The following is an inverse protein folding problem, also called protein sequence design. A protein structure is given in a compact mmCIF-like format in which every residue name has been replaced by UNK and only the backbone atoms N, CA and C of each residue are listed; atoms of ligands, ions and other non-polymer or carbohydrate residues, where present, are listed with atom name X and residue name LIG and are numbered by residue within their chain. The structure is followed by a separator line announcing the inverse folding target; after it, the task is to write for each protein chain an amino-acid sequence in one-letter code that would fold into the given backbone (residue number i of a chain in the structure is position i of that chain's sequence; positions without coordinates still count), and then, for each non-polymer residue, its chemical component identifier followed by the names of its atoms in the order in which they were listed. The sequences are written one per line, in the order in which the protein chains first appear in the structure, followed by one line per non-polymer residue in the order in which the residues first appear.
data_IF_928599294968
#
_entry.id   IF_928599294968
#
_cell.length_a   1.000
_cell.length_b   1.000
_cell.length_c   1.000
_cell.angle_alpha   90.00
_cell.angle_beta   90.00
_cell.angle_gamma   90.00
#
_symmetry.space_group_name_H-M   'P 1'
#
loop_
_entity.id
_entity.type
_entity.pdbx_description
1 polymer ?
#
# COMPACT_ATOMS: atom_id res chain seq x y z
N UNK A 1 43.66 20.74 -34.81
CA UNK A 1 45.32 21.66 -35.34
C UNK A 1 45.58 19.69 -36.51
N UNK A 2 46.83 20.39 -37.17
CA UNK A 2 46.72 19.93 -38.47
C UNK A 2 48.11 18.91 -37.68
N UNK A 3 48.66 17.76 -38.49
CA UNK A 3 49.66 16.48 -37.91
C UNK A 3 50.71 16.78 -38.27
N UNK A 4 51.61 17.32 -37.50
CA UNK A 4 53.41 17.16 -37.57
C UNK A 4 54.19 16.03 -37.93
N UNK A 5 54.88 16.60 -38.81
CA UNK A 5 55.77 16.32 -39.19
C UNK A 5 56.57 14.69 -39.05
N UNK A 6 56.60 14.21 -40.39
CA UNK A 6 57.48 13.61 -41.21
C UNK A 6 58.51 13.12 -40.32
N UNK A 7 59.08 12.05 -39.34
CA UNK A 7 60.23 11.85 -39.05
C UNK A 7 61.07 10.51 -40.30
N UNK A 8 61.37 11.54 -41.12
CA UNK A 8 62.05 10.44 -42.13
C UNK A 8 63.56 9.47 -41.08
N UNK A 9 62.94 8.01 -40.64
CA UNK A 9 63.25 7.52 -40.11
C UNK A 9 64.16 6.56 -41.70
N UNK A 10 65.94 6.81 -41.22
CA UNK A 10 66.59 6.43 -42.42
C UNK A 10 66.46 4.70 -43.31
N UNK A 11 66.60 5.01 -44.49
CA UNK A 11 67.07 3.78 -45.21
C UNK A 11 68.12 3.24 -44.49
N UNK A 12 67.73 2.26 -43.64
CA UNK A 12 68.55 1.09 -43.64
C UNK A 12 69.21 0.47 -44.86
N UNK A 13 70.16 -0.35 -45.20
CA UNK A 13 70.60 -0.50 -46.47
C UNK A 13 69.74 -2.34 -46.42
N UNK A 14 69.38 -2.18 -47.94
CA UNK A 14 68.49 -3.12 -48.29
C UNK A 14 69.62 -4.43 -47.79
N UNK A 15 69.11 -4.54 -46.53
CA UNK A 15 69.59 -6.37 -46.15
C UNK A 15 69.65 -7.24 -47.59
N UNK A 16 70.35 -7.91 -47.84
CA UNK A 16 69.82 -9.25 -49.19
C UNK A 16 68.89 -9.85 -48.70
N UNK A 17 67.49 -9.73 -49.22
CA UNK A 17 66.33 -10.50 -49.39
C UNK A 17 67.23 -11.93 -48.86
N UNK A 18 67.39 -12.16 -47.58
CA UNK A 18 67.12 -13.62 -47.38
C UNK A 18 66.32 -14.63 -48.46
N UNK A 19 67.00 -15.63 -49.46
CA UNK A 19 65.93 -16.14 -50.13
C UNK A 19 64.85 -16.95 -49.76
N UNK A 20 63.79 -16.16 -50.18
CA UNK A 20 62.30 -16.56 -49.70
C UNK A 20 62.52 -18.20 -49.16
N UNK A 21 62.77 -19.07 -49.01
CA UNK A 21 63.13 -20.21 -48.69
C UNK A 21 61.72 -21.07 -48.23
N UNK A 22 61.46 -21.74 -49.71
CA UNK A 22 60.41 -22.16 -50.09
C UNK A 22 60.75 -23.54 -50.03
N UNK A 23 59.81 -24.24 -48.69
CA UNK A 23 60.35 -25.32 -48.43
C UNK A 23 62.23 -26.02 -48.40
N UNK A 24 63.05 -24.75 -48.12
CA UNK A 24 64.55 -24.52 -48.15
C UNK A 24 65.20 -24.66 -49.19
N UNK A 25 64.41 -24.44 -50.54
CA UNK A 25 65.06 -24.26 -52.15
C UNK A 25 64.96 -23.08 -52.37
N UNK A 26 65.97 -22.67 -52.87
CA UNK A 26 66.07 -21.34 -53.76
C UNK A 26 65.38 -20.88 -54.90
N UNK A 27 64.56 -19.65 -55.15
CA UNK A 27 63.51 -19.83 -56.23
C UNK A 27 64.05 -20.70 -57.67
N UNK A 28 65.52 -20.25 -58.06
CA UNK A 28 66.00 -20.32 -58.60
C UNK A 28 66.34 -21.89 -59.03
N UNK A 29 66.12 -22.91 -57.92
CA UNK A 29 65.99 -24.32 -57.95
C UNK A 29 64.89 -25.75 -57.92
N UNK A 30 63.66 -24.60 -58.03
CA UNK A 30 62.66 -25.19 -57.80
C UNK A 30 61.81 -25.05 -58.91
N UNK A 31 61.51 -26.18 -59.82
CA UNK A 31 60.69 -26.70 -61.10
C UNK A 31 59.88 -24.99 -61.56
N UNK A 32 59.55 -25.14 -62.79
CA UNK A 32 58.08 -24.42 -62.67
C UNK A 32 56.75 -24.98 -62.12
N UNK A 33 56.95 -26.03 -62.61
CA UNK A 33 55.55 -26.88 -61.94
C UNK A 33 55.79 -27.13 -59.98
N UNK A 34 57.31 -27.47 -59.34
CA UNK A 34 56.60 -26.45 -58.06
C UNK A 34 56.68 -25.35 -57.64
N UNK A 35 57.02 -24.32 -58.22
CA UNK A 35 56.60 -22.92 -58.48
C UNK A 35 55.41 -22.46 -58.19
N UNK A 36 54.60 -23.18 -59.45
CA UNK A 36 52.96 -23.30 -59.84
C UNK A 36 52.22 -23.22 -58.64
N UNK A 37 52.57 -24.89 -58.35
CA UNK A 37 52.08 -25.41 -57.27
C UNK A 37 51.69 -24.65 -56.12
N UNK A 38 53.20 -24.37 -55.93
CA UNK A 38 53.58 -23.48 -54.38
C UNK A 38 52.70 -22.16 -54.36
N UNK A 39 52.05 -21.46 -55.30
CA UNK A 39 51.43 -20.37 -55.79
C UNK A 39 50.26 -20.35 -55.39
N UNK A 40 49.41 -21.75 -55.72
CA UNK A 40 48.51 -22.62 -55.63
C UNK A 40 47.93 -22.57 -54.17
N UNK A 41 49.40 -23.81 -53.42
CA UNK A 41 48.82 -23.68 -52.22
C UNK A 41 48.95 -22.45 -51.12
N UNK A 42 49.41 -21.32 -51.50
CA UNK A 42 49.83 -19.88 -50.92
C UNK A 42 48.53 -19.41 -50.81
N UNK A 43 47.47 -19.28 -52.19
CA UNK A 43 46.04 -18.72 -52.81
C UNK A 43 45.51 -19.50 -52.05
N UNK A 44 45.11 -20.88 -51.96
CA UNK A 44 44.43 -22.08 -50.70
C UNK A 44 44.58 -21.43 -49.49
N UNK A 45 45.64 -21.37 -49.00
CA UNK A 45 46.07 -20.54 -47.54
C UNK A 45 45.29 -19.70 -47.10
N UNK A 46 45.72 -18.67 -48.48
CA UNK A 46 45.23 -16.47 -48.50
C UNK A 46 43.35 -17.23 -48.19
N UNK A 47 43.08 -17.92 -48.82
CA UNK A 47 41.69 -18.12 -48.79
C UNK A 47 40.94 -18.94 -47.67
N UNK A 48 41.35 -19.62 -47.02
CA UNK A 48 41.30 -20.52 -45.67
C UNK A 48 41.24 -19.10 -44.62
N UNK A 49 42.47 -18.19 -44.47
CA UNK A 49 42.66 -17.22 -43.67
C UNK A 49 41.62 -15.86 -43.82
N UNK A 50 41.13 -15.98 -45.00
CA UNK A 50 39.85 -14.57 -45.37
C UNK A 50 38.80 -15.82 -44.70
N UNK A 51 38.40 -16.63 -45.21
CA UNK A 51 37.43 -17.48 -44.95
C UNK A 51 37.15 -17.68 -43.39
N UNK A 52 38.14 -18.18 -42.89
CA UNK A 52 37.96 -17.81 -40.90
C UNK A 52 38.21 -16.45 -40.09
N UNK A 53 38.78 -15.38 -41.02
CA UNK A 53 38.63 -13.92 -40.60
C UNK A 53 37.14 -13.19 -40.78
N UNK A 54 36.19 -14.11 -42.07
CA UNK A 54 34.87 -14.00 -42.00
C UNK A 54 34.14 -14.84 -41.33
N UNK A 55 34.38 -16.05 -40.89
CA UNK A 55 33.68 -16.20 -39.97
C UNK A 55 34.02 -15.86 -38.14
N UNK A 56 35.29 -14.87 -38.09
CA UNK A 56 35.26 -14.99 -36.73
C UNK A 56 34.85 -13.20 -36.39
N UNK A 57 34.54 -13.04 -37.57
CA UNK A 57 34.19 -11.46 -37.74
C UNK A 57 32.95 -11.79 -37.61
N UNK A 58 31.70 -12.78 -37.93
CA UNK A 58 30.39 -12.84 -38.21
C UNK A 58 29.90 -13.02 -36.24
N UNK A 59 30.85 -13.93 -36.28
CA UNK A 59 30.61 -14.46 -34.80
C UNK A 59 30.90 -13.01 -33.45
N UNK A 60 31.78 -12.65 -33.64
CA UNK A 60 32.01 -10.99 -33.14
C UNK A 60 30.65 -10.48 -33.21
N UNK A 61 30.33 -10.07 -34.26
CA UNK A 61 29.09 -9.17 -34.95
C UNK A 61 28.04 -9.71 -34.23
N UNK A 62 27.74 -11.26 -34.12
CA UNK A 62 26.72 -11.58 -33.43
C UNK A 62 26.93 -11.72 -31.78
N UNK A 63 27.88 -11.81 -31.10
CA UNK A 63 28.12 -11.68 -30.41
C UNK A 63 27.73 -10.14 -29.27
N UNK A 64 28.38 -9.28 -30.40
CA UNK A 64 28.53 -7.94 -30.30
C UNK A 64 26.57 -7.11 -30.25
N UNK A 65 25.92 -8.18 -30.81
CA UNK A 65 24.53 -7.90 -31.12
C UNK A 65 23.65 -8.16 -29.63
N UNK A 66 24.17 -9.38 -29.51
CA UNK A 66 23.75 -9.89 -27.95
C UNK A 66 23.75 -9.36 -26.97
N UNK A 67 25.29 -8.77 -26.39
CA UNK A 67 25.36 -7.45 -25.53
C UNK A 67 24.75 -6.28 -25.90
N UNK A 68 24.63 -5.85 -26.69
CA UNK A 68 24.46 -4.37 -27.53
C UNK A 68 22.49 -4.92 -26.37
N UNK A 69 21.79 -5.71 -27.54
CA UNK A 69 20.47 -6.05 -26.73
C UNK A 69 20.94 -6.71 -25.02
N UNK A 70 20.91 -6.95 -24.52
CA UNK A 70 21.37 -7.63 -22.82
C UNK A 70 21.50 -6.27 -22.26
N UNK A 71 22.13 -5.42 -22.80
CA UNK A 71 22.97 -4.23 -22.03
C UNK A 71 21.62 -3.19 -22.29
N UNK A 72 20.82 -3.13 -23.33
CA UNK A 72 19.51 -2.04 -23.52
C UNK A 72 18.54 -3.00 -22.66
N UNK A 73 18.32 -3.89 -22.48
CA UNK A 73 17.41 -4.52 -21.93
C UNK A 73 17.62 -4.46 -20.16
N UNK A 74 19.04 -4.55 -19.64
CA UNK A 74 19.06 -4.26 -18.07
C UNK A 74 19.14 -2.83 -17.76
N UNK A 75 19.22 -2.01 -19.33
CA UNK A 75 18.78 -0.63 -18.83
C UNK A 75 17.73 0.26 -18.49
N UNK A 76 16.73 -1.32 -19.33
CA UNK A 76 15.57 -0.24 -19.42
C UNK A 76 14.57 -1.14 -18.07
N UNK A 77 15.21 -2.26 -17.63
CA UNK A 77 14.54 -2.81 -16.29
C UNK A 77 15.28 -1.56 -15.18
N UNK A 78 16.12 -1.35 -15.25
CA UNK A 78 16.84 -0.07 -13.95
C UNK A 78 15.90 1.03 -14.34
N UNK A 79 15.72 1.20 -15.26
CA UNK A 79 15.21 2.29 -15.21
C UNK A 79 13.52 2.46 -15.04
N UNK A 80 12.89 1.40 -15.48
CA UNK A 80 11.48 0.81 -14.58
C UNK A 80 11.78 0.66 -13.22
N UNK A 81 12.25 0.11 -12.79
CA UNK A 81 13.04 0.02 -11.31
C UNK A 81 12.65 1.15 -10.48
N UNK A 82 13.64 2.17 -11.31
CA UNK A 82 13.88 3.29 -10.23
C UNK A 82 12.28 3.69 -10.55
N UNK A 83 11.80 3.98 -11.94
CA UNK A 83 10.03 4.53 -11.30
C UNK A 83 9.33 4.04 -10.89
N UNK A 84 9.43 2.84 -10.64
CA UNK A 84 8.38 2.34 -9.22
C UNK A 84 8.93 2.68 -7.94
N UNK A 85 10.24 2.83 -8.11
CA UNK A 85 10.39 3.16 -6.52
C UNK A 85 10.60 4.79 -6.03
N UNK A 86 10.02 5.88 -7.59
CA UNK A 86 9.80 7.15 -7.35
C UNK A 86 8.07 7.06 -7.57
N UNK A 87 7.71 6.48 -7.90
CA UNK A 87 5.95 6.52 -7.80
C UNK A 87 5.94 5.72 -6.10
N UNK A 88 6.34 4.86 -5.22
CA UNK A 88 6.54 4.60 -4.20
C UNK A 88 6.79 5.35 -3.67
N UNK A 89 7.72 6.25 -3.38
CA UNK A 89 7.75 7.44 -2.53
C UNK A 89 7.57 8.69 -2.65
N UNK A 90 6.61 8.92 -3.81
CA UNK A 90 5.56 9.79 -3.84
C UNK A 90 4.38 9.24 -3.09
N UNK A 91 3.60 8.12 -3.65
CA UNK A 91 2.80 7.47 -2.94
C UNK A 91 2.48 7.52 -1.31
N UNK A 92 4.33 7.16 -0.58
CA UNK A 92 4.07 7.43 0.72
C UNK A 92 4.09 8.93 1.30
N UNK A 93 4.75 9.84 0.44
CA UNK A 93 5.04 11.10 0.83
C UNK A 93 3.09 12.00 0.55
N UNK A 94 2.45 11.35 -0.26
CA UNK A 94 0.82 11.91 -0.42
C UNK A 94 0.82 11.09 0.60
N UNK A 95 0.88 9.75 1.06
CA UNK A 95 0.09 9.52 2.46
C UNK A 95 0.12 10.02 3.82
N UNK A 96 1.17 10.30 3.78
CA UNK A 96 1.69 11.47 5.11
C UNK A 96 1.30 12.24 5.51
N UNK A 97 0.61 12.88 4.10
CA UNK A 97 0.67 14.39 4.13
C UNK A 97 -0.90 14.15 4.28
N UNK A 98 -2.13 13.46 3.74
CA UNK A 98 -3.37 12.90 3.99
C UNK A 98 -3.35 12.60 5.51
N UNK A 99 -2.38 11.83 6.58
CA UNK A 99 -2.32 11.38 8.00
C UNK A 99 -2.09 12.92 8.64
N UNK A 100 -1.48 13.82 8.14
CA UNK A 100 -1.30 15.02 8.59
C UNK A 100 -2.37 15.79 8.45
N UNK A 101 -3.45 15.44 7.34
CA UNK A 101 -4.51 16.73 7.10
C UNK A 101 -5.75 15.77 8.02
N UNK A 102 -5.80 14.59 7.90
CA UNK A 102 -7.02 14.13 8.89
C UNK A 102 -6.47 14.21 10.02
N UNK A 103 -5.49 14.35 11.13
CA UNK A 103 -5.32 14.66 12.42
C UNK A 103 -5.90 16.36 12.66
N UNK A 104 -5.34 17.08 11.26
CA UNK A 104 -5.82 18.11 11.49
C UNK A 104 -7.36 18.57 11.69
N UNK A 105 -8.02 17.78 11.38
CA UNK A 105 -9.21 17.87 10.27
C UNK A 105 -10.35 17.21 11.87
N UNK A 106 -9.55 16.13 12.67
CA UNK A 106 -10.34 15.35 13.45
C UNK A 106 -9.68 16.49 15.39
N UNK A 107 -8.63 17.54 14.74
CA UNK A 107 -8.56 18.54 15.91
C UNK A 107 -9.27 19.17 16.21
N UNK A 108 -9.74 20.09 14.78
CA UNK A 108 -10.49 20.89 14.38
C UNK A 108 -12.36 20.30 14.77
N UNK A 109 -12.28 19.82 14.44
CA UNK A 109 -13.97 19.00 14.88
C UNK A 109 -13.92 18.85 16.30
N UNK A 110 -12.84 18.34 16.93
CA UNK A 110 -12.51 18.10 18.68
C UNK A 110 -12.85 19.73 19.19
N UNK A 111 -12.41 20.81 18.69
CA UNK A 111 -12.46 22.31 19.14
C UNK A 111 -13.94 22.98 18.66
N UNK A 112 -14.51 22.56 17.46
CA UNK A 112 -15.83 22.85 17.67
C UNK A 112 -16.85 22.69 18.51
N UNK A 113 -16.37 20.78 18.41
CA UNK A 113 -17.63 20.19 19.66
C UNK A 113 -17.27 20.91 20.86
N UNK A 114 -15.79 20.91 21.38
CA UNK A 114 -16.04 21.85 22.84
C UNK A 114 -16.45 23.16 22.65
N UNK A 115 -16.69 24.15 21.36
CA UNK A 115 -17.15 25.24 21.63
C UNK A 115 -18.58 25.06 21.66
N UNK A 116 -19.18 24.66 20.99
CA UNK A 116 -20.84 24.13 20.74
C UNK A 116 -21.08 24.21 22.05
N UNK A 117 -20.49 22.75 22.82
CA UNK A 117 -20.40 22.61 24.55
C UNK A 117 -20.43 23.50 25.30
N UNK A 118 -19.46 24.60 25.16
CA UNK A 118 -19.12 25.64 26.24
C UNK A 118 -20.41 26.68 25.72
N UNK A 119 -20.93 26.96 24.63
CA UNK A 119 -22.26 27.63 24.48
C UNK A 119 -22.98 27.04 24.78
N UNK A 120 -23.65 25.87 24.86
CA UNK A 120 -24.78 25.41 25.21
C UNK A 120 -24.75 25.63 26.91
N UNK A 121 -23.33 25.12 27.42
CA UNK A 121 -23.71 25.16 29.13
C UNK A 121 -23.71 26.99 29.67
N UNK A 122 -23.33 27.53 28.70
CA UNK A 122 -23.64 29.33 29.28
C UNK A 122 -24.93 29.86 29.15
N UNK A 123 -25.38 29.11 27.83
CA UNK A 123 -27.15 29.43 27.79
C UNK A 123 -27.74 29.03 28.22
N UNK A 124 -27.64 27.79 28.98
CA UNK A 124 -27.99 26.59 30.27
C UNK A 124 -28.05 27.31 31.59
N UNK A 125 -27.04 28.03 31.37
CA UNK A 125 -26.50 28.76 32.79
C UNK A 125 -27.50 30.00 33.08
N UNK A 126 -27.40 30.72 32.20
CA UNK A 126 -28.42 32.09 31.79
C UNK A 126 -29.90 32.06 31.49
N UNK A 127 -29.60 30.81 31.42
CA UNK A 127 -31.50 30.37 31.40
C UNK A 127 -31.98 30.26 32.48
N UNK A 128 -31.36 29.51 33.33
CA UNK A 128 -31.34 29.11 35.01
C UNK A 128 -31.00 29.95 35.86
N UNK A 129 -30.77 31.36 35.31
CA UNK A 129 -30.44 32.77 36.06
C UNK A 129 -31.56 33.21 36.22
N UNK A 130 -32.23 33.20 34.64
CA UNK A 130 -33.46 33.74 34.63
C UNK A 130 -34.19 33.18 35.04
N UNK A 131 -34.53 32.21 35.23
CA UNK A 131 -35.94 31.74 35.66
C UNK A 131 -35.63 31.19 36.91
N UNK A 132 -34.70 31.72 38.06
CA UNK A 132 -34.68 31.92 39.65
C UNK A 132 -35.08 32.99 39.81
N UNK A 133 -34.34 34.02 39.33
CA UNK A 133 -34.92 35.57 39.38
C UNK A 133 -36.44 35.84 39.07
N UNK A 134 -37.02 35.37 38.29
CA UNK A 134 -38.51 34.88 38.03
C UNK A 134 -39.38 34.20 39.39
N UNK A 135 -38.92 33.29 39.63
CA UNK A 135 -39.06 32.63 40.83
C UNK A 135 -39.26 33.23 41.97
N UNK A 136 -37.88 34.18 42.41
CA UNK A 136 -37.57 35.23 43.78
C UNK A 136 -38.72 36.11 43.52
N UNK A 137 -38.91 36.45 42.53
CA UNK A 137 -39.90 37.68 42.12
C UNK A 137 -41.09 37.13 42.46
N UNK A 138 -41.75 36.41 42.28
CA UNK A 138 -43.08 35.62 42.25
C UNK A 138 -43.00 35.20 43.77
N UNK A 139 -41.74 34.99 44.32
CA UNK A 139 -42.17 34.42 46.04
C UNK A 139 -41.61 35.49 46.81
N UNK A 140 -41.38 37.10 46.62
CA UNK A 140 -41.60 37.82 47.04
C UNK A 140 -42.92 39.15 46.70
N UNK A 141 -43.38 38.78 45.24
CA UNK A 141 -44.95 39.12 45.08
C UNK A 141 -46.03 38.19 46.24
N UNK A 142 -45.40 37.05 46.13
CA UNK A 142 -46.83 36.04 47.43
C UNK A 142 -46.76 36.60 48.67
N UNK A 143 -45.38 37.05 49.28
CA UNK A 143 -44.99 37.14 50.37
C UNK A 143 -45.67 38.67 51.00
N UNK A 144 -46.09 39.69 50.01
CA UNK A 144 -46.18 40.98 50.25
C UNK A 144 -47.95 40.57 49.64
N UNK A 145 -48.43 39.83 49.28
CA UNK A 145 -50.23 39.58 49.13
C UNK A 145 -50.46 38.85 50.58
N UNK A 146 -49.75 37.93 51.13
CA UNK A 146 -50.14 37.14 52.33
C UNK A 146 -49.33 38.31 53.40
N UNK A 147 -48.90 39.33 53.46
CA UNK A 147 -48.76 40.67 53.93
C UNK A 147 -50.24 40.95 54.35
N UNK A 148 -50.65 42.02 53.50
CA UNK A 148 -51.45 42.43 52.87
C UNK A 148 -52.77 41.68 54.09
N UNK A 149 -52.69 40.06 53.27
CA UNK A 149 -54.12 39.46 53.80
C UNK A 149 -53.96 39.39 55.64
N UNK A 150 -52.86 39.57 55.76
CA UNK A 150 -52.73 38.64 56.97
C UNK A 150 -52.80 40.80 57.82
N UNK A 151 -53.28 41.93 57.60
CA UNK A 151 -52.95 43.10 57.98
C UNK A 151 -54.66 43.44 57.76
N UNK A 152 -55.50 43.02 56.66
CA UNK A 152 -56.49 43.41 56.54
C UNK A 152 -57.27 42.28 57.46
N UNK A 153 -57.28 41.09 57.51
CA UNK A 153 -57.48 40.36 58.64
C UNK A 153 -57.65 40.79 60.49
N UNK A 154 -56.15 41.23 60.25
CA UNK A 154 -56.10 42.14 62.01
C UNK A 154 -57.28 43.21 61.66
N UNK A 155 -57.06 44.06 60.73
CA UNK A 155 -57.91 44.93 60.72
C UNK A 155 -59.61 44.91 61.26
N UNK A 156 -59.73 43.74 60.31
CA UNK A 156 -61.56 43.35 60.26
C UNK A 156 -61.72 42.92 62.26
N UNK A 157 -60.69 42.10 62.69
CA UNK A 157 -60.12 41.66 64.15
C UNK A 157 -60.61 43.05 64.77
N UNK A 158 -60.45 44.12 65.09
CA UNK A 158 -59.77 45.06 65.37
C UNK A 158 -61.62 45.42 65.35
N UNK A 159 -61.89 46.08 63.94
CA UNK A 159 -63.48 46.13 63.76
C UNK A 159 -64.12 45.24 64.75
N UNK A 160 -64.49 43.95 64.75
CA UNK A 160 -65.06 43.24 65.09
C UNK A 160 -65.05 43.35 66.92
N UNK A 161 -63.85 43.55 67.30
CA UNK A 161 -63.65 44.06 69.16
C UNK A 161 -64.18 45.55 68.77
N UNK A 162 -64.24 46.26 67.78
CA UNK A 162 -64.56 47.65 68.36
C UNK A 162 -65.99 47.65 68.58
N UNK A 163 -66.84 46.85 67.91
CA UNK A 163 -68.32 47.15 67.29
C UNK A 163 -68.87 45.66 68.63
N UNK A 164 -67.90 45.26 69.26
CA UNK A 164 -68.24 44.59 70.55
C UNK A 164 -68.25 44.98 71.93
N UNK A 165 -67.43 46.45 71.99
CA UNK A 165 -67.20 47.33 72.49
C UNK A 165 -68.22 48.31 73.00
N UNK A 166 -68.49 48.88 71.68
CA UNK A 166 -69.25 49.31 70.99
C UNK A 166 -70.89 49.12 71.50
N UNK A 167 -71.09 47.51 71.45
CA UNK A 167 -72.28 47.69 71.57
C UNK A 167 -72.71 46.91 73.03
N UNK A 168 -71.40 46.47 73.89
CA UNK A 168 -71.24 46.60 75.36
C UNK A 168 -71.92 48.01 76.13
N UNK A 169 -71.05 48.77 75.72
CA UNK A 169 -71.20 50.12 76.11
C UNK A 169 -72.72 50.81 75.88
N UNK A 170 -73.21 50.44 74.58
CA UNK A 170 -74.65 50.80 74.50
C UNK A 170 -75.53 49.70 75.14
N UNK A 171 -75.35 48.88 75.52
CA UNK A 171 -75.76 48.24 76.56
C UNK A 171 -75.61 48.16 78.03
N UNK A 172 -74.29 48.85 78.46
CA UNK A 172 -74.57 50.04 79.97
C UNK A 172 -75.06 51.23 80.19
N UNK A 173 -75.62 51.74 78.57
CA UNK A 173 -76.03 52.78 79.21
C UNK A 173 -77.55 52.66 78.49
N UNK A 174 -78.06 51.32 77.78
CA UNK A 174 -79.64 51.24 78.00
C UNK A 174 -79.66 49.45 78.57
N UNK A 175 -79.83 50.32 80.14
CA UNK A 175 -80.35 49.43 81.30
C UNK A 175 -80.05 48.35 81.96
N UNK A 176 -79.88 49.23 83.13
CA UNK A 176 -80.60 48.65 84.22
C UNK A 176 -81.45 47.80 83.67
N UNK A 177 -81.75 45.95 84.26
CA UNK A 177 -82.74 44.86 83.48
C UNK A 177 -82.10 44.26 82.47
N UNK A 178 -81.29 42.80 82.43
CA UNK A 178 -81.50 41.93 81.53
C UNK A 178 -79.92 41.43 80.41
N UNK A 179 -79.04 41.11 81.43
CA UNK A 179 -78.29 40.02 80.73
C UNK A 179 -77.66 39.11 81.62
N UNK A 180 -78.56 38.05 81.41
CA UNK A 180 -77.63 36.83 81.60
C UNK A 180 -78.18 35.76 80.62
N UNK A 181 -78.27 36.11 79.53
CA UNK A 181 -79.07 35.06 78.62
C UNK A 181 -77.69 34.63 77.18
N UNK A 182 -77.43 35.88 77.05
CA UNK A 182 -76.48 36.12 75.57
C UNK A 182 -75.23 36.16 75.73
N UNK A 183 -74.30 35.84 76.76
CA UNK A 183 -73.25 35.62 77.22
C UNK A 183 -72.94 34.43 77.43
N UNK A 184 -73.34 33.34 77.24
CA UNK A 184 -73.05 32.21 77.29
C UNK A 184 -72.96 31.33 75.71
N UNK A 185 -73.32 31.71 74.50
CA UNK A 185 -74.09 31.52 73.63
C UNK A 185 -72.62 31.99 72.72
N UNK A 186 -72.58 33.63 72.89
CA UNK A 186 -71.31 33.53 71.70
C UNK A 186 -69.66 33.15 72.09
N UNK A 187 -69.35 32.56 73.53
CA UNK A 187 -67.74 32.04 73.60
C UNK A 187 -68.24 30.57 73.05
N UNK A 188 -69.79 30.17 73.46
CA UNK A 188 -69.60 28.56 72.42
C UNK A 188 -69.69 28.61 70.57
N UNK A 189 -70.58 29.79 70.34
CA UNK A 189 -70.36 29.88 69.05
C UNK A 189 -69.17 30.13 68.36
N UNK A 190 -68.13 30.62 69.25
CA UNK A 190 -66.59 31.21 68.84
C UNK A 190 -65.60 30.12 69.09
N UNK A 191 -65.38 29.04 70.23
CA UNK A 191 -65.20 28.37 70.78
C UNK A 191 -65.30 26.88 69.04
N UNK A 192 -67.01 26.74 69.15
CA UNK A 192 -67.00 26.15 67.91
C UNK A 192 -66.81 26.18 66.42
N UNK A 193 -66.79 27.57 66.30
CA UNK A 193 -66.19 28.04 64.89
C UNK A 193 -64.78 28.11 64.62
N UNK A 194 -63.72 28.14 65.57
CA UNK A 194 -62.84 28.17 66.10
C UNK A 194 -61.99 26.75 65.89
N UNK A 195 -62.95 26.16 66.34
CA UNK A 195 -62.56 24.38 65.96
C UNK A 195 -62.78 23.62 65.12
N UNK A 196 -63.64 24.19 64.64
CA UNK A 196 -64.62 23.89 62.80
C UNK A 196 -63.58 24.42 61.95
N UNK A 197 -62.67 25.69 62.04
CA UNK A 197 -61.92 26.28 60.99
C UNK A 197 -60.69 25.31 61.31
N UNK A 198 -60.47 25.26 61.92
CA UNK A 198 -58.99 24.47 62.45
C UNK A 198 -59.17 23.32 61.66
N UNK A 199 -60.54 21.87 61.89
CA UNK A 199 -60.68 20.81 61.56
C UNK A 199 -60.72 21.20 59.61
N UNK A 200 -61.13 22.28 59.17
CA UNK A 200 -60.99 22.37 58.06
C UNK A 200 -59.35 22.47 57.61
N UNK A 201 -58.96 23.47 57.73
CA UNK A 201 -57.18 23.68 57.60
C UNK A 201 -56.60 22.61 58.26
N UNK A 202 -57.01 21.47 58.68
CA UNK A 202 -56.30 19.73 59.20
C UNK A 202 -56.73 19.01 57.69
N UNK A 203 -58.11 19.45 57.32
CA UNK A 203 -58.60 18.39 56.10
C UNK A 203 -57.87 18.82 54.72
N UNK A 204 -57.62 20.21 54.37
CA UNK A 204 -56.95 20.65 53.59
C UNK A 204 -55.39 20.44 53.44
N UNK A 205 -54.87 20.12 54.41
CA UNK A 205 -53.19 19.79 55.04
C UNK A 205 -53.40 18.37 54.27
N UNK A 206 -54.36 17.43 55.11
CA UNK A 206 -54.51 15.95 54.54
C UNK A 206 -54.39 16.07 53.19
N UNK A 207 -55.41 16.37 52.57
CA UNK A 207 -55.47 16.50 50.91
C UNK A 207 -54.67 16.63 49.93
N UNK A 208 -53.38 17.84 50.91
CA UNK A 208 -52.28 18.50 50.14
C UNK A 208 -51.19 17.30 50.30
N UNK A 209 -51.20 16.79 51.57
CA UNK A 209 -50.11 15.87 52.16
C UNK A 209 -50.22 14.13 50.90
N UNK A 210 -51.68 14.31 50.44
CA UNK A 210 -51.87 12.96 49.62
C UNK A 210 -51.98 13.21 48.05
N UNK A 211 -52.09 14.73 47.58
CA UNK A 211 -51.58 15.04 46.28
C UNK A 211 -49.66 14.62 46.29
N UNK A 212 -49.41 15.62 47.24
CA UNK A 212 -48.08 15.12 46.79
C UNK A 212 -47.34 13.80 46.88
N UNK A 213 -47.89 12.83 47.44
CA UNK A 213 -47.61 11.63 47.71
C UNK A 213 -47.72 10.99 46.51
N UNK A 214 -48.78 11.34 45.67
CA UNK A 214 -49.28 10.80 44.50
C UNK A 214 -48.43 11.43 43.57
N UNK A 215 -48.00 12.53 43.33
CA UNK A 215 -47.20 13.10 42.56
C UNK A 215 -45.65 12.74 42.89
N UNK A 216 -45.23 12.13 43.61
CA UNK A 216 -43.90 11.68 43.71
C UNK A 216 -44.10 10.39 43.28
N UNK A 217 -45.38 9.64 43.26
CA UNK A 217 -45.25 8.22 42.89
C UNK A 217 -45.32 8.25 41.39
N UNK A 218 -45.93 9.12 40.80
CA UNK A 218 -46.20 9.50 39.42
C UNK A 218 -44.47 9.77 38.62
N UNK A 219 -43.56 10.34 39.66
CA UNK A 219 -42.56 10.97 39.36
C UNK A 219 -41.60 9.91 39.44
N UNK A 220 -41.83 9.09 40.24
CA UNK A 220 -40.95 7.65 40.21
C UNK A 220 -41.08 6.94 39.09
N UNK A 221 -42.59 6.51 38.42
CA UNK A 221 -42.74 5.63 37.69
C UNK A 221 -42.47 5.89 36.17
N UNK A 222 -42.29 7.52 36.21
CA UNK A 222 -41.77 8.45 34.81
C UNK A 222 -40.32 7.89 34.78
N UNK A 223 -39.53 8.25 35.79
CA UNK A 223 -38.36 7.87 36.25
C UNK A 223 -37.82 6.64 35.74
N UNK A 224 -38.72 5.15 35.80
CA UNK A 224 -38.38 3.91 35.80
C UNK A 224 -38.42 3.55 34.36
N UNK A 225 -39.85 4.14 33.95
CA UNK A 225 -39.90 4.39 32.61
C UNK A 225 -38.89 4.74 31.43
N UNK A 226 -37.86 5.94 32.04
CA UNK A 226 -37.00 6.53 31.52
C UNK A 226 -35.79 5.83 31.25
N UNK A 227 -35.20 5.18 32.45
CA UNK A 227 -34.31 4.13 32.54
C UNK A 227 -34.62 3.19 31.88
N UNK A 228 -35.69 2.46 31.90
CA UNK A 228 -36.08 0.97 30.93
C UNK A 228 -36.03 1.63 29.58
N UNK A 229 -36.08 3.11 28.86
CA UNK A 229 -35.93 3.47 27.29
C UNK A 229 -34.53 3.15 27.59
N UNK A 230 -33.69 4.22 28.21
CA UNK A 230 -32.46 4.40 28.38
C UNK A 230 -31.71 3.30 28.33
N UNK A 231 -32.47 1.93 28.96
CA UNK A 231 -31.52 0.47 29.16
C UNK A 231 -31.76 -0.08 27.31
N UNK A 232 -32.85 0.44 26.76
CA UNK A 232 -33.00 -0.63 25.61
C UNK A 232 -32.29 0.17 24.34
N UNK A 233 -32.40 1.31 24.54
CA UNK A 233 -31.66 2.59 23.36
C UNK A 233 -29.97 1.90 23.52
N UNK A 234 -29.33 1.81 24.79
CA UNK A 234 -28.23 1.36 24.96
C UNK A 234 -27.48 -0.07 24.29
N UNK A 235 -29.06 -0.99 24.59
CA UNK A 235 -28.56 -2.11 24.20
C UNK A 235 -29.03 -1.95 22.65
N UNK A 236 -29.37 -1.59 21.99
CA UNK A 236 -30.06 -1.35 20.20
C UNK A 236 -29.00 -0.78 19.69
N UNK A 237 -28.28 0.28 20.23
CA UNK A 237 -27.11 0.73 19.79
C UNK A 237 -25.37 -0.31 19.52
N UNK A 238 -25.42 -0.95 20.80
CA UNK A 238 -24.29 -1.50 20.85
C UNK A 238 -24.39 -3.14 20.08
N UNK A 239 -26.10 -3.47 20.02
CA UNK A 239 -26.22 -4.52 18.90
C UNK A 239 -25.68 -4.09 17.77
N UNK A 240 -26.11 -2.80 17.56
CA UNK A 240 -25.83 -2.36 16.23
C UNK A 240 -24.38 -1.94 15.33
N UNK A 241 -23.29 -1.33 16.16
CA UNK A 241 -22.04 -1.83 16.16
C UNK A 241 -21.43 -2.80 16.18
N UNK A 242 -22.00 -3.77 16.93
CA UNK A 242 -21.54 -5.10 16.83
C UNK A 242 -21.95 -5.76 15.50
N UNK A 243 -22.82 -5.71 15.01
CA UNK A 243 -23.61 -6.30 13.45
C UNK A 243 -22.49 -5.55 12.61
N UNK A 244 -22.68 -4.26 12.56
CA UNK A 244 -21.48 -3.42 11.47
C UNK A 244 -19.89 -4.31 12.04
N UNK A 245 -19.40 -4.26 12.81
CA UNK A 245 -17.71 -4.50 13.11
C UNK A 245 -17.76 -5.68 12.57
N UNK A 246 -18.93 -7.16 12.58
CA UNK A 246 -19.32 -8.04 12.30
C UNK A 246 -18.79 -8.36 10.60
N UNK A 247 -19.97 -7.53 10.25
CA UNK A 247 -19.94 -8.08 8.48
C UNK A 247 -18.41 -7.34 8.04
N UNK A 248 -17.98 -5.83 8.60
CA UNK A 248 -16.65 -5.57 8.11
C UNK A 248 -15.72 -6.98 8.37
N UNK A 249 -15.51 -7.47 9.39
CA UNK A 249 -14.51 -8.12 10.12
C UNK A 249 -14.77 -9.72 8.65
N UNK A 250 -16.11 -10.17 8.65
CA UNK A 250 -16.38 -11.36 7.61
C UNK A 250 -15.41 -10.74 5.92
N UNK A 251 -15.96 -9.49 5.66
CA UNK A 251 -15.70 -8.91 4.57
C UNK A 251 -13.90 -8.84 4.26
N UNK A 252 -13.15 -8.51 4.95
CA UNK A 252 -11.96 -8.66 5.33
C UNK A 252 -10.83 -9.54 5.66
N UNK A 253 -11.78 -10.85 6.25
CA UNK A 253 -11.23 -12.26 6.37
C UNK A 253 -11.80 -12.65 4.59
N UNK A 254 -12.56 -12.63 4.35
CA UNK A 254 -12.77 -13.02 3.04
C UNK A 254 -11.86 -12.50 1.75
N UNK A 255 -11.40 -11.34 2.03
CA UNK A 255 -10.18 -10.35 1.19
C UNK A 255 -9.11 -11.12 1.79
N UNK A 256 -8.79 -11.91 2.77
CA UNK A 256 -7.66 -12.17 2.92
C UNK A 256 -7.23 -13.51 2.71
N UNK A 257 -8.10 -14.65 2.79
CA UNK A 257 -8.11 -15.56 2.16
C UNK A 257 -8.29 -15.76 -0.10
N UNK A 258 -9.01 -15.10 -0.41
CA UNK A 258 -8.56 -14.66 -1.64
C UNK A 258 -7.01 -14.29 -1.61
N UNK A 259 -6.57 -13.29 -0.74
CA UNK A 259 -5.30 -13.15 -0.88
C UNK A 259 -4.19 -14.33 -0.85
N UNK A 260 -4.56 -14.56 0.08
CA UNK A 260 -3.77 -16.28 0.44
C UNK A 260 -3.69 -17.37 -0.61
N UNK A 261 -4.86 -17.47 -1.35
CA UNK A 261 -4.98 -17.96 -2.54
C UNK A 261 -4.17 -17.56 -3.52
N UNK A 262 -4.03 -16.49 -3.72
CA UNK A 262 -3.21 -15.78 -4.76
C UNK A 262 -1.98 -15.94 -4.41
N UNK A 263 -1.38 -15.53 -3.58
CA UNK A 263 -0.11 -15.73 -3.16
C UNK A 263 0.66 -17.06 -3.50
N UNK A 264 -0.40 -18.31 -2.73
CA UNK A 264 -0.14 -19.74 -3.21
C UNK A 264 0.41 -19.74 -4.59
N UNK A 265 -0.82 -18.98 -5.28
CA UNK A 265 -0.36 -19.61 -7.13
C UNK A 265 0.78 -18.35 -7.34
N UNK A 266 1.04 -17.45 -7.01
CA UNK A 266 2.35 -16.84 -7.56
C UNK A 266 3.69 -17.59 -6.86
N UNK A 267 3.36 -18.09 -5.95
CA UNK A 267 4.59 -19.16 -5.15
C UNK A 267 5.01 -20.47 -5.87
N UNK A 268 3.66 -21.11 -6.71
CA UNK A 268 3.84 -21.93 -7.66
C UNK A 268 4.83 -21.65 -8.57
N UNK A 269 4.17 -20.96 -9.39
CA UNK A 269 4.14 -20.02 -10.59
C UNK A 269 6.14 -19.69 -10.53
N UNK A 270 6.11 -18.92 -9.48
CA UNK A 270 7.97 -18.94 -9.19
C UNK A 270 8.59 -20.04 -8.84
N UNK A 271 7.91 -20.90 -8.16
CA UNK A 271 9.02 -22.32 -8.13
C UNK A 271 9.47 -23.06 -9.41
N UNK A 272 7.97 -23.19 -10.19
CA UNK A 272 8.23 -23.76 -11.74
C UNK A 272 8.99 -22.95 -12.79
N UNK A 273 9.17 -22.03 -12.37
CA UNK A 273 9.62 -20.62 -13.66
C UNK A 273 11.32 -20.89 -12.93
N UNK A 274 11.44 -21.18 -11.73
CA UNK A 274 12.67 -21.02 -11.41
C UNK A 274 13.46 -22.77 -11.71
N UNK A 275 12.21 -23.84 -11.30
CA UNK A 275 12.46 -25.13 -12.07
C UNK A 275 12.94 -25.08 -13.58
N UNK A 276 12.51 -24.64 -14.25
CA UNK A 276 12.74 -24.54 -16.19
C UNK A 276 13.58 -24.08 -16.00
N UNK A 277 14.41 -22.79 -15.46
CA UNK A 277 15.43 -21.85 -15.48
C UNK A 277 17.01 -22.60 -14.90
N UNK A 278 17.06 -23.67 -13.98
CA UNK A 278 17.60 -24.41 -13.55
C UNK A 278 17.79 -25.58 -14.98
N UNK A 279 16.85 -26.19 -15.20
CA UNK A 279 16.58 -27.35 -16.16
C UNK A 279 17.27 -26.48 -17.13
N UNK A 280 16.71 -25.59 -18.08
CA UNK A 280 17.37 -25.13 -19.15
C UNK A 280 18.95 -24.71 -18.97
N UNK A 281 19.12 -24.15 -17.84
CA UNK A 281 20.95 -23.98 -17.70
C UNK A 281 21.62 -25.48 -17.54
N UNK A 282 21.25 -26.40 -16.70
CA UNK A 282 21.74 -27.60 -17.09
C UNK A 282 21.82 -27.91 -18.11
N UNK A 283 20.51 -28.57 -19.19
CA UNK A 283 21.18 -28.47 -20.31
C UNK A 283 21.66 -28.01 -21.77
N UNK A 284 22.60 -26.85 -20.87
CA UNK A 284 23.06 -25.62 -21.86
C UNK A 284 24.35 -26.18 -21.63
N UNK A 285 24.50 -26.20 -20.38
CA UNK A 285 25.81 -26.81 -19.61
C UNK A 285 26.36 -28.56 -20.60
N UNK A 286 25.02 -28.90 -20.17
CA UNK A 286 25.57 -30.41 -20.68
C UNK A 286 25.93 -30.55 -22.09
N UNK A 287 25.11 -29.41 -22.85
CA UNK A 287 25.51 -29.14 -24.72
C UNK A 287 26.67 -28.65 -24.76
N UNK A 288 27.81 -27.75 -23.98
CA UNK A 288 28.81 -27.44 -23.49
C UNK A 288 29.87 -28.21 -23.54
N UNK A 289 29.57 -29.46 -22.13
CA UNK A 289 30.61 -30.00 -22.16
C UNK A 289 30.20 -31.71 -23.21
N UNK A 290 29.24 -31.47 -23.87
CA UNK A 290 29.46 -32.52 -25.18
C UNK A 290 30.38 -31.89 -26.27
N UNK A 291 30.55 -30.96 -26.11
CA UNK A 291 30.87 -30.13 -27.53
C UNK A 291 32.90 -30.42 -27.19
N UNK A 292 32.66 -29.76 -25.76
CA UNK A 292 34.44 -29.80 -25.18
C UNK A 292 34.81 -31.55 -25.27
N UNK A 293 34.06 -32.13 -24.58
CA UNK A 293 34.85 -33.59 -25.19
C UNK A 293 34.97 -33.90 -26.53
N UNK A 294 34.12 -33.60 -27.43
CA UNK A 294 34.04 -33.97 -29.09
C UNK A 294 35.68 -33.25 -29.33
N UNK A 295 35.19 -32.28 -29.20
CA UNK A 295 36.83 -31.06 -29.35
C UNK A 295 38.04 -31.64 -28.93
N UNK A 296 38.06 -32.25 -27.70
CA UNK A 296 39.31 -32.94 -27.10
C UNK A 296 38.98 -34.77 -27.58
N UNK A 297 38.58 -35.18 -28.04
CA UNK A 297 38.70 -36.53 -28.54
C UNK A 297 38.89 -36.23 -30.33
N UNK A 298 38.55 -35.17 -30.84
CA UNK A 298 39.22 -34.66 -32.01
C UNK A 298 40.27 -34.20 -32.15
N UNK A 299 41.08 -33.45 -30.65
CA UNK A 299 42.46 -32.97 -30.83
C UNK A 299 43.29 -34.20 -30.51
N UNK A 300 43.02 -35.35 -29.36
CA UNK A 300 43.82 -36.58 -29.27
C UNK A 300 43.89 -36.97 -30.73
N UNK A 301 42.94 -37.40 -31.73
CA UNK A 301 43.16 -38.07 -32.36
C UNK A 301 43.97 -37.60 -33.94
N UNK A 302 43.86 -35.88 -33.65
CA UNK A 302 45.24 -35.43 -34.18
C UNK A 302 46.54 -35.30 -34.27
N UNK A 303 46.55 -35.42 -32.53
CA UNK A 303 47.70 -35.34 -31.81
C UNK A 303 48.50 -37.06 -32.26
N UNK A 304 47.65 -37.97 -32.28
CA UNK A 304 47.85 -39.20 -32.37
C UNK A 304 48.53 -39.49 -34.29
N UNK A 305 47.49 -38.75 -34.91
CA UNK A 305 47.93 -38.92 -36.34
C UNK A 305 49.17 -38.17 -36.66
N UNK A 306 49.70 -37.21 -36.12
CA UNK A 306 50.61 -36.26 -36.22
C UNK A 306 51.53 -36.67 -36.07
N UNK A 307 51.67 -37.64 -34.57
CA UNK A 307 52.70 -38.30 -34.07
C UNK A 307 53.09 -39.78 -34.92
N UNK A 308 52.10 -40.23 -35.62
CA UNK A 308 52.26 -41.43 -37.03
C UNK A 308 52.88 -41.24 -37.86
N UNK A 309 52.35 -39.59 -38.38
CA UNK A 309 52.95 -39.43 -39.64
C UNK A 309 54.39 -38.91 -39.20
N UNK A 310 54.60 -38.20 -38.14
CA UNK A 310 56.19 -37.74 -37.89
C UNK A 310 57.04 -39.03 -38.34
N UNK A 311 56.58 -40.54 -37.39
CA UNK A 311 57.42 -41.48 -37.43
C UNK A 311 57.33 -42.15 -38.97
N UNK A 312 56.10 -42.33 -39.64
CA UNK A 312 56.74 -42.70 -41.01
C UNK A 312 57.42 -41.76 -41.59
N UNK A 313 57.53 -40.49 -41.35
CA UNK A 313 58.35 -39.65 -42.22
C UNK A 313 59.79 -39.46 -42.06
N UNK A 314 59.80 -39.94 -40.53
CA UNK A 314 61.12 -40.48 -39.77
C UNK A 314 61.49 -41.27 -40.96
N UNK A 315 61.42 -43.00 -40.29
CA UNK A 315 61.46 -44.26 -41.07
C UNK A 315 61.45 -44.15 -42.88
N UNK A 316 60.99 -43.67 -43.42
CA UNK A 316 61.01 -43.84 -44.80
C UNK A 316 62.15 -43.08 -45.98
N UNK A 317 62.46 -42.02 -45.13
CA UNK A 317 63.45 -41.56 -45.63
C UNK A 317 63.30 -40.79 -47.04
N UNK A 318 61.91 -40.64 -47.06
CA UNK A 318 60.94 -40.31 -48.56
C UNK A 318 61.67 -38.70 -49.03
N UNK A 319 61.74 -38.94 -50.21
CA UNK A 319 62.19 -37.41 -50.74
C UNK A 319 61.02 -36.37 -50.71
N UNK A 320 61.34 -35.55 -50.05
CA UNK A 320 60.83 -34.14 -49.27
C UNK A 320 59.69 -34.15 -50.73
N UNK A 321 60.43 -34.23 -51.97
CA UNK A 321 59.83 -32.92 -52.90
C UNK A 321 58.56 -34.01 -53.40
N UNK A 322 58.88 -35.46 -53.53
CA UNK A 322 57.62 -35.97 -53.83
C UNK A 322 56.47 -36.00 -53.02
N UNK A 323 56.98 -36.34 -51.53
CA UNK A 323 55.73 -36.08 -50.76
C UNK A 323 55.23 -34.63 -51.15
N UNK A 324 55.75 -33.19 -51.04
CA UNK A 324 54.94 -32.40 -51.36
C UNK A 324 54.25 -32.05 -52.38
N UNK A 325 54.69 -32.29 -53.65
CA UNK A 325 53.60 -32.94 -55.22
C UNK A 325 52.39 -33.32 -54.78
N UNK A 326 52.52 -34.83 -54.20
CA UNK A 326 51.33 -35.64 -53.73
C UNK A 326 50.62 -34.96 -52.70
N UNK A 327 50.75 -34.11 -51.44
CA UNK A 327 50.40 -33.38 -51.00
C UNK A 327 49.73 -32.34 -51.52
N UNK A 328 50.23 -31.42 -52.37
CA UNK A 328 49.61 -30.59 -53.26
C UNK A 328 48.06 -30.69 -54.22
N UNK A 329 48.80 -32.34 -54.75
CA UNK A 329 47.72 -32.77 -55.50
C UNK A 329 46.27 -33.15 -54.87
N UNK A 330 46.38 -33.55 -53.43
CA UNK A 330 45.16 -34.18 -52.80
C UNK A 330 44.60 -32.46 -52.28
N UNK A 331 45.71 -31.53 -51.79
CA UNK A 331 44.75 -29.99 -51.59
C UNK A 331 43.82 -29.36 -52.46
N UNK A 332 44.16 -29.38 -54.01
CA UNK A 332 43.37 -29.37 -54.89
C UNK A 332 42.19 -30.02 -55.45
N UNK A 333 42.63 -31.48 -54.98
CA UNK A 333 41.29 -32.83 -54.84
C UNK A 333 40.15 -31.98 -53.73
N UNK A 334 40.85 -32.00 -52.46
CA UNK A 334 40.18 -31.47 -51.15
C UNK A 334 39.20 -30.07 -51.39
N UNK A 335 40.16 -29.27 -52.38
CA UNK A 335 39.08 -27.79 -52.50
C UNK A 335 38.09 -27.89 -53.79
N UNK A 336 38.23 -28.71 -54.93
CA UNK A 336 37.57 -29.12 -56.14
C UNK A 336 36.31 -29.95 -54.93
N UNK A 337 36.63 -30.75 -53.95
CA UNK A 337 35.19 -31.49 -52.83
C UNK A 337 34.49 -30.54 -52.31
N UNK A 338 35.23 -29.11 -51.89
CA UNK A 338 34.48 -28.28 -51.09
C UNK A 338 33.68 -27.54 -51.89
N UNK A 339 34.31 -26.95 -53.06
CA UNK A 339 33.07 -26.09 -54.23
C UNK A 339 32.09 -26.81 -54.67
N UNK A 340 32.55 -28.05 -54.57
CA UNK A 340 31.31 -29.22 -55.03
C UNK A 340 30.04 -29.22 -54.58
N UNK A 341 30.66 -29.52 -52.59
CA UNK A 341 29.64 -29.58 -51.41
C UNK A 341 28.74 -28.11 -51.58
N UNK A 342 29.60 -27.52 -51.85
CA UNK A 342 28.87 -25.77 -52.05
C UNK A 342 28.14 -25.63 -52.71
N UNK A 343 28.37 -25.85 -53.84
CA UNK A 343 27.55 -25.90 -55.35
C UNK A 343 26.08 -27.01 -54.75
N UNK A 344 26.39 -28.25 -54.06
CA UNK A 344 25.12 -29.25 -54.00
C UNK A 344 24.04 -28.05 -52.83
N UNK A 345 24.83 -27.81 -51.88
CA UNK A 345 24.06 -26.88 -50.65
C UNK A 345 23.56 -25.96 -51.18
N UNK A 346 23.54 -24.65 -52.16
CA UNK A 346 23.20 -23.85 -52.71
C UNK A 346 21.79 -24.00 -53.70
N UNK A 347 22.49 -25.59 -54.68
CA UNK A 347 21.12 -26.42 -55.35
C UNK A 347 20.05 -26.68 -54.26
N UNK A 348 20.71 -27.27 -53.59
CA UNK A 348 19.54 -27.64 -52.87
C UNK A 348 18.59 -26.79 -51.39
N UNK A 349 19.17 -25.51 -51.44
CA UNK A 349 18.24 -24.24 -51.04
C UNK A 349 17.83 -23.72 -51.84
N UNK A 350 17.93 -23.67 -53.00
CA UNK A 350 17.35 -23.00 -54.34
C UNK A 350 16.60 -23.99 -54.08
N UNK A 351 16.11 -25.32 -54.35
CA UNK A 351 15.02 -26.50 -54.65
C UNK A 351 14.25 -26.30 -53.50
N UNK A 352 14.55 -26.18 -52.24
CA UNK A 352 14.24 -25.75 -50.88
C UNK A 352 13.12 -24.61 -51.26
N UNK A 353 13.09 -23.27 -51.32
CA UNK A 353 12.71 -22.33 -51.81
C UNK A 353 11.32 -22.59 -53.00
N UNK A 354 11.50 -23.47 -54.41
CA UNK A 354 10.71 -23.55 -54.74
C UNK A 354 9.68 -25.16 -54.98
N UNK A 355 9.90 -25.47 -53.77
CA UNK A 355 9.04 -26.33 -53.76
C UNK A 355 7.99 -26.12 -51.95
N UNK A 356 7.86 -25.13 -51.65
CA UNK A 356 6.96 -24.15 -50.71
C UNK A 356 6.36 -22.91 -51.85
#
# INVERSE_FOLDING_TARGET
QPPKKKVEAGKKPAKPRTPTLINGLTKDEMSKEQLEEHIVRLREELNREREERNYFQLERDKINSFWEVTVRKQEEVEAELKKVDKDMEEAEARHQLDVKVYKQKIKHLQHEHLNVITELKSDSLAASEVLEKEQEQLEAELRKTIRVDIQELNIEQFDKELELVCSTKRVSLYTNHRCHAAGVHWKDTLYSNAKKEQKSKQLELVNFLWDNKHLAEHISKIKEESDKIAMKLKHCLENKVILLKRKSLKDLKSEHEILEQKFSKLQLERDELCKAFTESAEEEQHKDMEVEKKLQALTESQERTEAQLSVVLSASNTDRTALSLITKKIEVVNTAIKILQHKINLISTVSSLFAS
#
